data_IF_684975139371
#
_entry.id   IF_684975139371
#
_cell.length_a   1.000
_cell.length_b   1.000
_cell.length_c   1.000
_cell.angle_alpha   90.00
_cell.angle_beta   90.00
_cell.angle_gamma   90.00
#
_symmetry.space_group_name_H-M   'P 1'
#
loop_
_entity.id
_entity.type
_entity.pdbx_description
1 polymer ?
#
# COMPACT_ATOMS: atom_id res chain seq x y z
N UNK A 1 18.22 -14.50 7.65
CA UNK A 1 18.22 -13.71 6.35
C UNK A 1 20.05 -13.37 6.39
N UNK A 2 20.04 -13.55 4.86
CA UNK A 2 21.77 -13.08 4.26
C UNK A 2 21.75 -11.99 3.66
N UNK A 3 21.78 -10.63 4.43
CA UNK A 3 21.99 -9.51 4.06
C UNK A 3 23.42 -8.72 4.61
N UNK A 4 23.98 -7.75 4.16
CA UNK A 4 24.82 -6.77 4.47
C UNK A 4 24.04 -5.26 5.72
N UNK A 5 22.27 -5.57 5.46
CA UNK A 5 21.68 -4.46 6.08
C UNK A 5 21.45 -4.82 7.10
N UNK A 6 21.50 -5.98 7.56
CA UNK A 6 21.37 -6.41 8.91
C UNK A 6 22.84 -5.89 10.29
N UNK A 7 21.66 -4.48 11.09
CA UNK A 7 22.30 -3.98 12.19
C UNK A 7 21.41 -2.94 12.64
N UNK A 8 22.08 -1.94 13.50
CA UNK A 8 21.54 -0.85 13.99
C UNK A 8 22.35 0.37 13.35
N UNK A 9 21.41 1.15 12.84
CA UNK A 9 21.95 2.23 12.48
C UNK A 9 21.86 3.11 13.76
N UNK A 10 22.82 4.34 14.22
CA UNK A 10 22.92 5.10 15.18
C UNK A 10 22.84 6.28 15.03
N UNK A 11 21.97 7.40 15.55
CA UNK A 11 21.83 8.44 15.37
C UNK A 11 22.94 9.46 16.28
N UNK A 12 23.28 10.67 15.69
CA UNK A 12 23.56 11.41 16.85
C UNK A 12 22.99 12.02 18.30
N UNK A 13 21.29 11.33 18.61
CA UNK A 13 20.77 11.44 19.75
C UNK A 13 20.75 10.13 20.37
N UNK A 14 21.77 8.94 19.86
CA UNK A 14 21.76 7.82 20.22
C UNK A 14 20.23 6.66 20.17
N UNK A 15 19.78 7.18 19.72
CA UNK A 15 18.21 6.27 18.90
C UNK A 15 19.14 5.53 17.77
N UNK A 16 18.45 4.32 18.35
CA UNK A 16 18.90 3.37 17.17
C UNK A 16 17.62 3.03 16.14
N UNK A 17 17.65 2.77 15.05
CA UNK A 17 17.10 2.09 13.98
C UNK A 17 17.62 0.63 13.63
N UNK A 18 16.48 -0.57 13.38
CA UNK A 18 17.09 -1.36 12.34
C UNK A 18 17.36 -1.15 10.87
N UNK A 19 18.08 -1.98 10.66
CA UNK A 19 18.78 -1.43 8.95
C UNK A 19 19.92 -0.71 8.96
N UNK A 20 20.89 -1.03 8.42
CA UNK A 20 22.27 -0.03 8.35
C UNK A 20 22.05 0.41 7.07
N UNK A 21 21.64 0.56 5.93
CA UNK A 21 21.14 1.25 5.19
C UNK A 21 19.53 1.75 5.07
N UNK A 22 18.26 1.52 5.93
CA UNK A 22 17.62 1.89 5.99
C UNK A 22 16.69 0.93 5.93
N UNK A 23 15.37 0.82 6.27
CA UNK A 23 14.37 -0.54 5.68
C UNK A 23 13.39 0.08 4.78
N UNK A 24 12.63 -1.21 4.56
CA UNK A 24 11.65 -1.07 3.50
C UNK A 24 10.55 -2.14 4.44
N UNK A 25 9.05 -1.78 3.85
CA UNK A 25 7.87 -2.44 4.35
C UNK A 25 7.24 -2.71 2.73
N UNK A 26 6.16 -3.71 2.30
CA UNK A 26 5.23 -3.60 1.33
C UNK A 26 4.01 -3.57 2.46
N UNK A 27 3.30 -2.66 1.54
CA UNK A 27 1.88 -2.44 1.70
C UNK A 27 1.05 -2.93 0.69
N UNK A 28 0.54 -4.32 0.90
CA UNK A 28 0.39 -4.79 -0.42
C UNK A 28 -1.69 -4.58 -0.03
N UNK A 29 -2.35 -4.02 -0.94
CA UNK A 29 -3.55 -4.08 -1.43
C UNK A 29 -4.26 -4.99 -2.22
N UNK A 30 -5.53 -5.89 -1.53
CA UNK A 30 -6.03 -6.59 -2.72
C UNK A 30 -7.56 -6.62 -2.64
N UNK A 31 -8.24 -6.72 -3.38
CA UNK A 31 -9.71 -6.64 -3.14
C UNK A 31 -10.69 -7.32 -2.33
N UNK A 32 -11.67 -6.38 -1.71
CA UNK A 32 -12.63 -7.18 -1.18
C UNK A 32 -14.13 -7.13 -2.49
N UNK A 33 -14.89 -8.49 -2.03
CA UNK A 33 -16.13 -8.12 -2.32
C UNK A 33 -16.87 -7.02 -2.83
N UNK A 34 -16.89 -6.27 -1.66
CA UNK A 34 -17.80 -5.01 -1.24
C UNK A 34 -17.50 -4.05 -2.54
N UNK A 35 -16.32 -4.36 -2.80
CA UNK A 35 -15.42 -2.75 -3.25
C UNK A 35 -14.95 -1.65 -2.40
N UNK A 36 -14.14 -2.22 -1.32
CA UNK A 36 -13.06 -1.95 -0.59
C UNK A 36 -11.69 -2.49 -0.91
N UNK A 37 -10.77 -2.70 -0.11
CA UNK A 37 -9.45 -2.99 -0.19
C UNK A 37 -9.49 -3.89 1.37
N UNK A 38 -8.34 -4.82 1.50
CA UNK A 38 -7.98 -5.36 2.51
C UNK A 38 -6.39 -5.07 2.14
N UNK A 39 -5.58 -4.76 3.08
CA UNK A 39 -4.10 -4.92 3.54
C UNK A 39 -3.43 -6.28 3.92
N UNK A 40 -2.55 -6.86 3.19
CA UNK A 40 -1.71 -7.69 4.31
C UNK A 40 -0.56 -7.92 5.43
N UNK A 41 -0.86 -7.81 6.61
CA UNK A 41 -0.42 -7.43 7.68
C UNK A 41 0.16 -8.70 8.37
N UNK A 42 1.16 -8.30 9.15
CA UNK A 42 1.83 -9.52 9.84
C UNK A 42 1.50 -9.23 11.48
N UNK A 43 1.03 -10.12 12.18
CA UNK A 43 0.82 -10.16 13.43
C UNK A 43 2.43 -10.43 14.17
N UNK A 44 3.44 -9.74 14.37
CA UNK A 44 4.86 -9.81 15.27
C UNK A 44 4.95 -10.62 15.91
N UNK A 45 6.13 -11.74 16.46
CA UNK A 45 5.98 -12.53 17.24
C UNK A 45 6.10 -11.73 18.75
N UNK A 46 5.83 -12.46 19.70
CA UNK A 46 6.35 -11.42 21.53
C UNK A 46 7.74 -11.41 21.15
N UNK A 47 8.61 -12.27 20.50
CA UNK A 47 9.84 -12.03 21.09
C UNK A 47 10.84 -11.12 20.25
N UNK A 48 9.48 -10.36 18.91
CA UNK A 48 10.46 -9.58 18.12
C UNK A 48 10.68 -8.37 18.86
N UNK A 49 11.42 -7.32 18.37
CA UNK A 49 11.47 -6.08 18.69
C UNK A 49 9.84 -5.31 18.15
N UNK A 50 9.59 -4.69 19.28
CA UNK A 50 8.20 -4.30 19.64
C UNK A 50 7.11 -5.17 19.17
N UNK A 51 7.06 -6.68 19.81
CA UNK A 51 6.39 -7.54 19.63
C UNK A 51 5.01 -7.51 19.90
N UNK A 52 3.75 -8.39 19.41
CA UNK A 52 2.87 -8.45 19.64
C UNK A 52 1.89 -7.36 18.83
N UNK A 53 2.37 -6.69 18.02
CA UNK A 53 2.04 -5.23 17.78
C UNK A 53 1.52 -5.87 15.61
N UNK A 54 1.02 -5.26 15.01
CA UNK A 54 0.64 -5.73 13.44
C UNK A 54 1.36 -4.54 12.82
N UNK A 55 2.30 -5.24 11.87
CA UNK A 55 3.10 -4.36 11.04
C UNK A 55 3.43 -4.69 9.47
N UNK A 56 3.50 -4.05 8.80
CA UNK A 56 3.56 -4.42 6.92
C UNK A 56 4.61 -5.65 7.19
N UNK A 57 4.83 -6.94 6.22
CA UNK A 57 5.70 -7.73 6.30
C UNK A 57 7.03 -5.99 5.25
N UNK A 58 8.31 -6.58 6.31
CA UNK A 58 9.42 -5.63 5.81
C UNK A 58 10.40 -6.05 6.68
N UNK A 59 11.94 -4.97 6.45
CA UNK A 59 12.92 -5.59 7.22
C UNK A 59 14.18 -4.45 6.70
N UNK A 60 15.19 -4.67 7.00
CA UNK A 60 16.44 -4.02 6.38
C UNK A 60 17.00 -3.95 4.80
N UNK A 61 17.40 -3.14 4.91
CA UNK A 61 18.02 -2.68 3.17
C UNK A 61 19.30 -2.88 3.33
N UNK A 62 19.58 -4.02 2.11
CA UNK A 62 21.03 -4.02 1.96
C UNK A 62 21.52 -3.03 0.86
N UNK A 63 23.17 -3.06 1.04
CA UNK A 63 23.66 -1.48 0.64
C UNK A 63 23.44 -1.58 -1.00
N UNK A 64 22.88 -2.59 -1.35
CA UNK A 64 22.65 -2.65 -3.06
C UNK A 64 21.41 -2.97 -3.32
N UNK A 65 20.32 -2.69 -2.54
CA UNK A 65 18.90 -2.90 -2.76
C UNK A 65 18.76 -1.19 -2.90
N UNK A 66 17.81 -1.18 -3.76
CA UNK A 66 16.35 -0.05 -3.75
C UNK A 66 15.38 -0.41 -2.70
N UNK A 67 14.52 0.66 -1.68
CA UNK A 67 13.58 0.01 -0.99
C UNK A 67 12.50 -0.54 -1.99
N UNK A 68 12.36 -1.12 -3.32
CA UNK A 68 11.38 -1.41 -3.55
C UNK A 68 11.95 -2.86 -3.70
N UNK A 69 12.77 -3.09 -4.46
CA UNK A 69 13.36 -4.41 -3.87
C UNK A 69 13.51 -4.92 -2.86
N UNK A 70 13.89 -4.58 -1.33
CA UNK A 70 14.42 -4.60 -0.04
C UNK A 70 12.66 -5.24 0.29
N UNK A 71 11.54 -4.18 -0.22
CA UNK A 71 10.53 -4.94 0.38
C UNK A 71 9.09 -5.85 -0.25
N UNK A 72 9.98 -6.20 -1.61
CA UNK A 72 9.57 -6.91 -2.34
C UNK A 72 10.27 -8.59 -1.68
N UNK A 73 11.47 -8.54 -1.25
CA UNK A 73 12.04 -9.84 -1.30
C UNK A 73 11.75 -10.09 0.84
N UNK A 74 11.41 -8.81 1.26
CA UNK A 74 11.34 -9.21 2.72
C UNK A 74 9.71 -9.82 2.71
N UNK A 75 8.59 -9.65 1.28
CA UNK A 75 7.43 -10.08 1.42
C UNK A 75 7.34 -10.96 1.12
N UNK A 76 8.27 -11.70 -0.07
CA UNK A 76 8.15 -13.30 -0.30
C UNK A 76 9.18 -13.82 1.21
N UNK A 77 10.03 -13.35 1.72
CA UNK A 77 10.42 -14.00 3.09
C UNK A 77 9.70 -14.23 4.06
N UNK A 78 9.05 -13.03 4.45
CA UNK A 78 8.16 -13.62 5.14
C UNK A 78 6.72 -13.89 5.38
N UNK A 79 6.04 -13.62 3.99
CA UNK A 79 4.77 -13.69 3.87
C UNK A 79 4.60 -14.98 2.46
N UNK A 80 5.48 -15.38 2.23
CA UNK A 80 5.33 -15.56 0.39
C UNK A 80 4.78 -15.53 -0.44
N UNK A 81 4.86 -13.92 -0.45
CA UNK A 81 4.40 -13.74 -1.17
C UNK A 81 5.25 -13.06 -2.65
N UNK A 82 5.16 -13.67 -4.10
CA UNK A 82 6.04 -13.45 -4.99
C UNK A 82 6.23 -12.38 -5.83
N UNK A 83 7.33 -11.86 -6.37
CA UNK A 83 6.82 -10.63 -7.32
C UNK A 83 6.34 -10.25 -8.27
N UNK A 84 5.75 -11.58 -8.70
CA UNK A 84 4.80 -11.63 -10.11
C UNK A 84 3.26 -11.87 -9.62
N UNK A 85 3.00 -11.51 -8.51
CA UNK A 85 1.63 -11.73 -7.69
C UNK A 85 1.13 -10.48 -7.32
N UNK A 86 1.95 -9.23 -7.23
CA UNK A 86 1.72 -7.82 -7.43
C UNK A 86 2.50 -6.26 -8.60
N UNK A 87 1.50 -5.73 -8.28
CA UNK A 87 2.35 -4.33 -8.96
C UNK A 87 2.12 -3.38 -7.95
N UNK A 88 3.47 -2.76 -8.55
CA UNK A 88 3.63 -1.69 -6.95
C UNK A 88 3.60 -0.51 -7.89
N UNK A 89 3.09 0.54 -7.23
CA UNK A 89 2.40 1.77 -7.59
C UNK A 89 3.21 2.76 -6.47
N UNK A 90 3.62 2.83 -5.91
CA UNK A 90 4.30 4.27 -5.55
C UNK A 90 5.12 3.73 -4.45
N UNK A 91 6.52 4.61 -4.05
CA UNK A 91 7.18 4.75 -2.91
C UNK A 91 6.94 5.73 -1.94
N UNK A 92 6.78 5.40 -0.37
CA UNK A 92 6.85 6.34 0.37
C UNK A 92 7.81 6.47 1.96
N UNK A 93 8.71 7.57 1.86
CA UNK A 93 9.37 7.84 3.20
C UNK A 93 8.31 8.13 4.12
N UNK A 94 8.14 7.13 5.10
CA UNK A 94 7.29 6.79 5.98
C UNK A 94 8.04 7.80 7.44
N UNK A 95 9.26 7.37 7.84
CA UNK A 95 9.46 7.39 8.80
C UNK A 95 11.27 8.10 8.36
N UNK A 96 11.81 9.14 8.96
CA UNK A 96 13.03 9.42 8.86
C UNK A 96 14.10 9.77 10.28
N UNK A 97 15.51 9.60 10.46
CA UNK A 97 15.97 9.74 11.58
C UNK A 97 16.74 10.88 11.13
N UNK A 98 17.91 11.39 12.15
CA UNK A 98 18.27 12.49 11.89
C UNK A 98 20.27 11.88 11.79
N UNK A 99 19.79 10.46 11.84
CA UNK A 99 21.59 9.62 11.28
C UNK A 99 20.91 9.59 9.78
N UNK A 100 20.16 10.29 8.94
CA UNK A 100 19.99 9.74 7.55
C UNK A 100 19.34 8.69 7.23
N UNK A 101 18.90 7.92 8.57
CA UNK A 101 18.02 6.69 8.59
C UNK A 101 16.63 6.80 8.06
N UNK A 102 16.31 6.04 6.90
CA UNK A 102 14.93 6.20 6.47
C UNK A 102 14.20 4.62 6.36
N UNK A 103 13.13 5.15 7.14
CA UNK A 103 11.43 3.69 6.55
C UNK A 103 10.89 4.26 5.19
N UNK A 104 11.24 3.06 4.37
CA UNK A 104 10.13 3.58 3.14
C UNK A 104 9.10 2.51 2.72
N UNK A 105 7.85 2.83 2.76
CA UNK A 105 6.68 1.95 2.59
C UNK A 105 6.42 1.75 0.98
N UNK A 106 6.42 0.54 0.59
CA UNK A 106 6.47 0.45 -0.81
C UNK A 106 4.82 -0.10 -0.71
N UNK A 107 4.14 0.81 -1.86
CA UNK A 107 2.40 0.61 -1.95
C UNK A 107 2.31 -0.32 -3.28
N UNK A 108 1.74 -1.43 -3.29
CA UNK A 108 1.36 -2.34 -4.39
C UNK A 108 0.11 -2.64 -4.10
N UNK A 109 -0.49 -2.99 -5.72
CA UNK A 109 -1.82 -4.09 -5.55
C UNK A 109 -1.65 -5.67 -6.04
N UNK A 110 -2.34 -5.82 -5.36
CA UNK A 110 -2.51 -8.02 -5.88
C UNK A 110 -3.74 -7.95 -6.51
N UNK A 111 -3.93 -9.31 -7.73
CA UNK A 111 -5.29 -9.11 -8.40
C UNK A 111 -6.30 -9.42 -7.01
N UNK A 112 -6.29 -10.10 -6.39
CA UNK A 112 -6.66 -10.87 -5.21
C UNK A 112 -6.06 -11.22 -4.16
N UNK A 113 -7.00 -11.50 -3.06
CA UNK A 113 -5.87 -12.21 -1.32
C UNK A 113 -5.13 -12.73 -1.92
N UNK A 114 -3.97 -12.85 -1.72
CA UNK A 114 -3.82 -14.21 -1.97
C UNK A 114 -3.56 -14.91 -0.58
N UNK A 115 -2.44 -16.32 -0.97
CA UNK A 115 -2.14 -17.56 0.00
C UNK A 115 -1.24 -16.69 0.78
N UNK A 116 -0.72 -16.92 1.45
CA UNK A 116 0.07 -16.69 2.84
C UNK A 116 1.11 -17.66 3.46
N UNK A 117 2.47 -17.55 3.23
CA UNK A 117 3.05 -18.36 4.43
C UNK A 117 4.13 -17.76 5.69
N UNK A 118 3.71 -17.71 6.59
CA UNK A 118 4.10 -17.09 7.85
C UNK A 118 5.94 -17.73 8.08
N UNK A 119 6.72 -17.16 8.18
CA UNK A 119 8.32 -17.67 8.61
C UNK A 119 8.42 -17.39 10.28
N UNK A 120 9.21 -17.55 10.76
CA UNK A 120 9.57 -17.79 12.34
C UNK A 120 9.52 -16.30 12.82
N UNK A 121 9.27 -15.38 12.22
CA UNK A 121 8.82 -13.61 12.96
C UNK A 121 7.59 -12.80 13.25
N UNK A 122 6.52 -13.86 12.30
CA UNK A 122 4.99 -13.60 12.60
C UNK A 122 4.28 -15.05 13.32
N UNK A 123 3.28 -14.63 14.10
CA UNK A 123 2.57 -15.49 14.74
C UNK A 123 1.26 -15.78 13.97
N UNK A 124 1.14 -14.55 13.34
CA UNK A 124 -0.10 -14.58 12.18
C UNK A 124 0.07 -13.85 10.98
N UNK A 125 -0.64 -13.67 9.86
CA UNK A 125 -0.27 -13.27 8.38
C UNK A 125 -1.99 -13.12 8.78
N UNK A 126 -2.46 -11.62 8.06
CA UNK A 126 -3.78 -11.70 7.48
C UNK A 126 -3.97 -10.27 6.82
N UNK A 127 -4.90 -10.72 6.09
CA UNK A 127 -5.72 -9.75 4.91
C UNK A 127 -6.82 -9.17 5.80
N UNK A 128 -6.44 -7.84 6.04
CA UNK A 128 -7.11 -7.19 7.02
C UNK A 128 -7.93 -6.02 6.21
N UNK A 129 -9.17 -5.75 6.25
CA UNK A 129 -10.26 -4.75 5.51
C UNK A 129 -9.08 -3.26 6.14
N UNK A 130 -9.63 -2.84 4.94
CA UNK A 130 -8.60 -1.19 5.63
C UNK A 130 -9.19 -0.75 6.65
N UNK A 131 -10.51 -0.13 6.52
CA UNK A 131 -11.41 0.22 7.27
C UNK A 131 -11.30 0.02 8.31
N UNK A 132 -10.73 -1.68 9.07
CA UNK A 132 -10.36 -2.12 10.54
C UNK A 132 -8.76 -2.23 10.79
N UNK A 133 -7.83 -1.45 9.95
CA UNK A 133 -6.73 -1.73 10.08
C UNK A 133 -5.97 -0.57 11.92
N UNK A 134 -6.90 -0.04 12.02
CA UNK A 134 -6.76 1.07 12.89
C UNK A 134 -7.00 0.33 14.27
N UNK A 135 -7.94 -0.21 14.19
CA UNK A 135 -8.61 -1.21 14.94
C UNK A 135 -7.68 -2.25 15.93
N UNK A 136 -6.00 -2.56 15.11
CA UNK A 136 -5.84 -3.17 15.93
C UNK A 136 -4.38 -2.37 16.16
N UNK A 137 -4.06 -3.26 17.53
CA UNK A 137 -2.52 -2.60 18.04
C UNK A 137 -1.21 -2.33 17.07
N UNK A 138 -1.10 -1.75 16.17
CA UNK A 138 -0.20 -1.28 15.22
C UNK A 138 0.66 -1.15 15.73
N UNK A 139 2.09 -1.66 14.75
CA UNK A 139 3.28 -0.98 15.38
C UNK A 139 3.41 0.61 15.44
N UNK A 140 4.21 1.20 16.07
CA UNK A 140 4.18 2.66 16.44
C UNK A 140 4.62 3.14 15.54
N UNK A 141 5.59 3.18 14.55
CA UNK A 141 6.02 3.62 13.48
C UNK A 141 5.28 3.75 12.33
N UNK A 142 3.96 2.44 12.15
CA UNK A 142 3.56 2.47 11.16
C UNK A 142 2.13 3.16 11.52
N UNK A 143 2.16 3.17 12.40
CA UNK A 143 0.73 3.80 13.08
C UNK A 143 0.80 5.66 12.69
N UNK A 144 1.76 5.69 12.91
CA UNK A 144 1.97 7.00 12.67
C UNK A 144 1.80 7.32 11.11
N UNK A 145 2.34 6.67 10.23
CA UNK A 145 2.24 6.57 8.91
C UNK A 145 1.20 6.13 8.55
N UNK A 146 0.21 5.23 8.93
CA UNK A 146 -0.92 4.86 8.12
C UNK A 146 -2.19 5.85 7.92
N UNK A 147 -2.24 6.79 8.51
CA UNK A 147 -3.09 7.78 7.92
C UNK A 147 -3.39 8.37 6.28
N UNK A 148 -1.89 8.64 6.23
CA UNK A 148 -0.89 9.00 4.76
C UNK A 148 -0.94 8.24 3.92
N UNK A 149 -1.12 6.18 4.31
CA UNK A 149 -0.69 5.69 3.36
C UNK A 149 -2.54 4.97 3.31
N UNK A 150 -3.62 5.36 3.87
CA UNK A 150 -4.80 4.84 3.55
C UNK A 150 -5.39 5.03 2.18
N UNK A 151 -6.20 4.22 1.68
CA UNK A 151 -6.43 4.30 0.21
C UNK A 151 -8.32 4.84 0.54
N UNK A 152 -8.52 5.98 -0.12
CA UNK A 152 -10.04 6.55 -0.40
C UNK A 152 -10.79 5.32 -1.16
N UNK A 153 -11.82 4.75 -1.13
CA UNK A 153 -12.43 4.14 -2.02
C UNK A 153 -13.05 5.11 -2.81
N UNK A 154 -13.23 4.86 -3.92
CA UNK A 154 -14.04 5.37 -5.03
C UNK A 154 -14.49 4.19 -6.38
N UNK A 155 -15.94 4.73 -6.68
CA UNK A 155 -16.33 3.60 -7.52
C UNK A 155 -16.27 4.31 -9.08
N UNK A 156 -15.85 3.23 -9.43
CA UNK A 156 -15.95 3.68 -11.17
C UNK A 156 -17.24 3.57 -11.84
N UNK A 157 -17.86 4.14 -12.78
CA UNK A 157 -19.44 3.94 -12.96
C UNK A 157 -18.66 3.57 -14.66
N UNK A 158 -18.48 2.23 -14.81
CA UNK A 158 -18.52 1.60 -16.11
C UNK A 158 -19.42 1.58 -17.04
N UNK A 159 -21.20 2.09 -16.59
CA UNK A 159 -22.32 1.95 -17.39
C UNK A 159 -21.55 2.12 -19.11
N UNK A 160 -22.32 1.56 -19.89
CA UNK A 160 -22.73 2.16 -21.47
C UNK A 160 -20.58 1.98 -21.46
N UNK A 161 -20.04 1.11 -21.07
CA UNK A 161 -18.42 0.86 -21.99
C UNK A 161 -18.56 -0.43 -22.44
N UNK A 162 -17.85 -0.46 -23.59
CA UNK A 162 -17.68 -1.76 -24.04
C UNK A 162 -16.63 -2.52 -23.09
N UNK A 163 -16.58 -3.85 -22.94
CA UNK A 163 -16.31 -4.97 -22.00
C UNK A 163 -15.62 -4.63 -20.51
N UNK A 164 -16.71 -3.84 -19.91
CA UNK A 164 -17.20 -3.66 -19.10
C UNK A 164 -16.27 -4.10 -17.83
N UNK A 165 -16.80 -5.51 -18.11
CA UNK A 165 -15.89 -6.78 -16.79
C UNK A 165 -14.45 -7.06 -16.95
N UNK A 166 -13.81 -6.65 -17.82
CA UNK A 166 -12.65 -7.20 -18.45
C UNK A 166 -11.74 -5.46 -17.81
N UNK A 167 -12.38 -4.55 -18.12
CA UNK A 167 -11.86 -3.42 -17.85
C UNK A 167 -11.53 -3.23 -16.48
N UNK A 168 -13.10 -3.60 -15.57
CA UNK A 168 -13.20 -3.61 -14.05
C UNK A 168 -12.21 -4.95 -13.41
N UNK A 169 -11.96 -5.85 -14.25
CA UNK A 169 -10.99 -6.93 -13.79
C UNK A 169 -9.51 -5.94 -13.84
N UNK A 170 -9.28 -4.96 -14.99
CA UNK A 170 -7.92 -4.42 -14.78
C UNK A 170 -7.67 -3.14 -14.51
N UNK A 171 -8.67 -2.46 -14.38
CA UNK A 171 -8.33 -1.11 -13.22
C UNK A 171 -6.70 -1.30 -12.61
N UNK A 172 -6.42 0.04 -12.34
CA UNK A 172 -5.52 0.23 -11.11
C UNK A 172 -5.99 0.52 -9.97
N UNK A 173 -6.18 -0.37 -8.94
CA UNK A 173 -6.82 -0.64 -8.01
C UNK A 173 -6.52 1.39 -6.89
N UNK A 174 -5.13 1.05 -6.70
CA UNK A 174 -4.53 2.13 -5.90
C UNK A 174 -4.31 3.18 -7.40
N UNK A 175 -4.42 3.98 -7.04
CA UNK A 175 -4.31 5.53 -7.94
C UNK A 175 -3.13 6.73 -6.34
N UNK A 176 -2.05 6.91 -7.12
CA UNK A 176 -1.22 7.99 -6.09
C UNK A 176 -1.62 8.86 -6.80
N UNK A 177 -2.34 10.22 -5.53
CA UNK A 177 -2.48 11.84 -6.24
C UNK A 177 -1.65 12.29 -5.65
N UNK A 178 -0.13 11.32 -5.55
CA UNK A 178 0.84 12.59 -4.19
C UNK A 178 0.92 12.77 -3.33
N UNK A 179 0.37 14.76 -2.85
CA UNK A 179 0.40 14.65 -1.53
C UNK A 179 -1.24 14.62 -1.14
N UNK A 180 -1.71 14.20 -1.96
CA UNK A 180 -3.58 14.52 -2.00
C UNK A 180 -4.07 12.90 -1.05
N UNK A 181 -2.81 11.33 -1.44
CA UNK A 181 -3.21 10.61 -0.69
C UNK A 181 -3.13 9.99 -1.86
N UNK A 182 -4.07 8.17 -1.30
CA UNK A 182 -4.39 7.55 -2.84
C UNK A 182 -5.98 7.38 -2.74
N UNK A 183 -6.01 7.17 -3.64
CA UNK A 183 -7.50 6.62 -4.34
C UNK A 183 -7.36 4.79 -4.26
N UNK A 184 -8.54 4.45 -3.60
CA UNK A 184 -9.15 3.12 -4.40
C UNK A 184 -10.11 2.68 -5.25
N UNK A 185 -10.10 2.37 -6.88
CA UNK A 185 -10.98 2.30 -7.83
C UNK A 185 -11.55 0.78 -7.37
N UNK A 186 -12.82 1.10 -7.81
CA UNK A 186 -13.87 -0.35 -7.97
C UNK A 186 -14.81 0.05 -8.59
N UNK A 187 -15.16 -1.15 -9.20
CA UNK A 187 -16.84 -0.98 -10.05
C UNK A 187 -17.87 -1.97 -9.71
N UNK A 188 -17.58 -1.67 -8.06
CA UNK A 188 -19.15 -2.05 -7.31
C UNK A 188 -19.95 -1.08 -7.24
N UNK A 189 -21.18 -1.32 -7.90
CA UNK A 189 -21.99 -0.29 -7.90
C UNK A 189 -22.41 -0.04 -6.20
N UNK A 190 -22.98 -1.27 -5.36
CA UNK A 190 -23.43 -0.54 -4.24
C UNK A 190 -21.97 -0.54 -3.12
N UNK A 191 -20.61 -0.39 -3.80
CA UNK A 191 -19.74 -0.44 -2.89
C UNK A 191 -19.49 0.98 -2.21
N UNK A 192 -18.12 1.15 -1.34
CA UNK A 192 -17.94 2.12 -0.77
C UNK A 192 -17.50 3.06 -1.88
N UNK A 193 -17.43 4.44 -0.86
CA UNK A 193 -16.76 5.60 -1.57
C UNK A 193 -17.71 6.68 -2.19
N UNK A 194 -17.49 7.72 -2.89
CA UNK A 194 -17.61 8.50 -3.86
C UNK A 194 -17.16 8.12 -5.20
N UNK A 195 -18.16 8.87 -6.63
CA UNK A 195 -17.90 8.62 -7.64
C UNK A 195 -16.58 8.87 -8.32
N UNK A 196 -15.88 7.87 -9.01
CA UNK A 196 -14.73 8.75 -10.06
C UNK A 196 -15.50 8.07 -11.18
N UNK A 197 -14.77 9.83 -12.04
CA UNK A 197 -14.81 9.66 -13.70
C UNK A 197 -13.43 9.33 -14.40
N UNK A 198 -13.35 8.98 -15.55
CA UNK A 198 -12.07 8.33 -15.61
C UNK A 198 -12.45 9.55 -17.41
N UNK A 199 -11.66 10.37 -17.39
CA UNK A 199 -11.64 11.66 -18.30
C UNK A 199 -10.35 11.27 -19.45
N UNK A 200 -10.46 11.64 -20.80
CA UNK A 200 -9.64 11.74 -21.39
C UNK A 200 -9.03 13.41 -21.52
N UNK A 201 -7.46 13.27 -21.12
CA UNK A 201 -7.01 14.65 -21.32
C UNK A 201 -7.06 15.37 -20.34
N UNK A 202 -5.90 16.37 -19.92
CA UNK A 202 -6.53 17.85 -18.74
C UNK A 202 -7.82 17.74 -18.91
N UNK A 203 -8.44 17.62 -17.78
CA UNK A 203 -9.86 18.30 -17.81
C UNK A 203 -9.96 19.96 -17.85
N UNK A 204 -10.48 20.47 -18.88
CA UNK A 204 -11.10 21.82 -18.91
C UNK A 204 -12.12 22.30 -17.69
N UNK A 205 -11.58 22.67 -17.00
CA UNK A 205 -12.44 23.21 -15.68
C UNK A 205 -13.57 24.17 -16.12
N UNK A 206 -13.55 24.58 -17.93
CA UNK A 206 -14.81 25.00 -18.01
C UNK A 206 -15.96 24.76 -19.05
N UNK A 207 -15.90 23.40 -18.81
CA UNK A 207 -17.11 23.03 -19.36
C UNK A 207 -17.69 22.50 -18.79
N UNK A 208 -19.34 23.60 -19.01
CA UNK A 208 -20.80 23.97 -18.63
C UNK A 208 -21.62 22.98 -19.02
N UNK A 209 -21.30 22.04 -19.69
CA UNK A 209 -22.28 20.70 -20.02
C UNK A 209 -22.42 19.57 -19.12
N UNK A 210 -21.14 19.68 -18.42
CA UNK A 210 -21.28 18.42 -17.21
C UNK A 210 -22.05 18.49 -16.51
N UNK A 211 -22.80 17.06 -16.13
CA UNK A 211 -24.02 17.12 -14.99
C UNK A 211 -23.28 17.14 -13.67
N UNK A 212 -23.53 18.17 -12.82
CA UNK A 212 -22.70 17.81 -11.25
C UNK A 212 -23.02 17.31 -10.68
N UNK A 213 -21.92 16.25 -10.26
CA UNK A 213 -22.21 15.13 -9.98
C UNK A 213 -21.85 15.79 -8.47
N UNK A 214 -22.70 14.61 -7.14
CA UNK A 214 -21.82 14.90 -5.82
C UNK A 214 -19.98 14.18 -5.47
N UNK A 215 -19.57 15.13 -5.63
CA UNK A 215 -18.34 14.93 -5.62
C UNK A 215 -17.42 14.37 -6.52
N UNK A 216 -17.65 13.95 -8.02
CA UNK A 216 -16.80 13.27 -8.87
C UNK A 216 -15.55 13.64 -8.71
N UNK A 217 -14.41 12.15 -8.46
CA UNK A 217 -12.94 12.64 -8.95
C UNK A 217 -12.99 12.74 -10.47
N UNK A 218 -12.25 13.30 -11.27
CA UNK A 218 -11.61 13.29 -12.61
C UNK A 218 -9.86 12.66 -12.67
N UNK A 219 -10.12 11.21 -13.17
CA UNK A 219 -8.40 11.22 -13.36
C UNK A 219 -8.24 10.95 -14.97
N UNK A 220 -7.05 11.28 -14.65
CA UNK A 220 -6.43 10.95 -15.96
C UNK A 220 -5.57 9.81 -16.29
N UNK A 221 -5.95 9.31 -17.86
CA UNK A 221 -5.34 8.07 -18.19
C UNK A 221 -3.78 8.25 -17.55
N UNK A 222 -2.81 8.73 -17.41
CA UNK A 222 -1.68 8.66 -17.35
C UNK A 222 -1.50 8.26 -15.21
N UNK A 223 -2.64 9.01 -14.58
CA UNK A 223 -2.49 8.58 -13.15
C UNK A 223 -2.96 7.09 -12.81
N UNK A 224 -3.71 6.85 -13.98
CA UNK A 224 -4.62 5.13 -13.89
C UNK A 224 -3.19 4.62 -14.19
N UNK A 225 -2.69 4.90 -14.89
CA UNK A 225 -1.53 4.14 -16.08
C UNK A 225 -0.05 3.51 -15.22
N UNK A 226 0.20 4.86 -14.13
CA UNK A 226 1.44 4.67 -13.65
C UNK A 226 1.48 3.26 -12.26
#
# INVERSE_FOLDING_TARGET
>A
MRGDGDGWSRGPDGVRHWGKFGAAGLLLRAPLAGGGSAVLLQHRAPWSHQGGTWALPGGARDSHETPMHAAVREAWEEAGIASTDLRVRAERVTACAPSGWTYTTVVADAAHTLATSANRESVELAWVPEDEVDARPLHPGFALAWPELRAVPARVDLAGIAQAPALAAALPRTVDLAEQGFIWLHAVADGPGDFATIVEGLADPTDADRPEPARALALTTGQILS
#
